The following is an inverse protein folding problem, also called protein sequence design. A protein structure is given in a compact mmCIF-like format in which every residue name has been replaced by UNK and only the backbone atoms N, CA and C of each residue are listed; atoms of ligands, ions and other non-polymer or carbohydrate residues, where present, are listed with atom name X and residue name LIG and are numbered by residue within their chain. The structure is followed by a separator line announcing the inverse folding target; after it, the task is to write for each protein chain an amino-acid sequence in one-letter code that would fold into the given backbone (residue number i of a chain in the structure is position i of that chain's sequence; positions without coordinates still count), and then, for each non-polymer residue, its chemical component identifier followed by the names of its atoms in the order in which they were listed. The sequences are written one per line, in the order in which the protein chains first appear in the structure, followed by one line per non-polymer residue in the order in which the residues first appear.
data_IF_366820664762
#
_entry.id   IF_366820664762
#
_cell.length_a   1.000
_cell.length_b   1.000
_cell.length_c   1.000
_cell.angle_alpha   90.00
_cell.angle_beta   90.00
_cell.angle_gamma   90.00
#
_symmetry.space_group_name_H-M   'P 1'
#
loop_
_entity.id
_entity.type
_entity.pdbx_description
1 polymer ?
#
# COMPACT_ATOMS: atom_id res chain seq x y z
N UNK A 1 -10.59 -9.81 13.56
CA UNK A 1 -9.99 -10.91 13.02
C UNK A 1 -10.05 -10.79 11.70
N UNK A 2 -9.02 -10.60 10.78
CA UNK A 2 -8.72 -10.47 9.51
C UNK A 2 -8.54 -11.79 8.82
N UNK A 3 -8.97 -12.10 7.38
CA UNK A 3 -8.79 -13.16 6.70
C UNK A 3 -8.08 -12.98 5.30
N UNK A 4 -7.27 -13.23 4.56
CA UNK A 4 -6.72 -12.91 3.58
C UNK A 4 -7.04 -13.98 2.40
N UNK A 5 -7.11 -14.05 1.29
CA UNK A 5 -6.99 -15.06 0.05
C UNK A 5 -6.07 -15.27 -0.33
N UNK A 6 -5.66 -16.48 -0.69
CA UNK A 6 -4.69 -17.13 -1.20
C UNK A 6 -4.71 -17.21 -2.59
N UNK A 7 -3.07 -16.86 -3.07
CA UNK A 7 -2.67 -16.76 -4.20
C UNK A 7 -1.57 -17.89 -4.98
N UNK A 8 -1.43 -18.16 -5.72
CA UNK A 8 0.05 -18.98 -6.49
C UNK A 8 0.77 -17.73 -6.70
N UNK A 9 1.71 -18.24 -7.51
CA UNK A 9 2.81 -17.37 -8.11
C UNK A 9 2.66 -16.89 -9.07
N UNK A 10 1.93 -16.99 -9.87
CA UNK A 10 0.98 -16.66 -11.07
C UNK A 10 -0.43 -15.58 -10.68
N UNK A 11 -0.50 -15.19 -9.14
CA UNK A 11 -1.41 -14.29 -9.19
C UNK A 11 -3.12 -15.03 -9.15
N UNK A 12 -3.36 -16.71 -9.89
CA UNK A 12 -4.00 -17.03 -9.42
C UNK A 12 -4.82 -17.21 -8.05
N UNK A 13 -5.66 -16.80 -7.33
CA UNK A 13 -6.77 -17.14 -6.68
C UNK A 13 -6.81 -19.09 -6.09
N UNK A 14 -6.23 -19.37 -4.98
CA UNK A 14 -6.25 -20.47 -4.50
C UNK A 14 -7.76 -21.12 -4.46
N UNK A 15 -8.57 -20.40 -4.25
CA UNK A 15 -9.99 -20.82 -3.85
C UNK A 15 -9.88 -21.41 -1.67
N UNK A 16 -8.91 -20.58 -1.64
CA UNK A 16 -8.08 -20.98 0.41
C UNK A 16 -7.77 -19.85 0.40
N UNK A 17 -8.55 -19.65 2.17
CA UNK A 17 -8.37 -18.28 3.01
C UNK A 17 -7.60 -18.48 3.91
N UNK A 18 -6.50 -17.90 4.63
CA UNK A 18 -5.95 -17.88 5.92
C UNK A 18 -6.38 -16.72 6.76
N UNK A 19 -5.76 -16.91 8.25
CA UNK A 19 -6.25 -16.22 8.97
C UNK A 19 -4.61 -15.30 9.54
N UNK A 20 -5.20 -13.64 8.92
CA UNK A 20 -3.72 -12.97 9.47
C UNK A 20 -3.03 -13.36 10.43
N UNK A 21 -1.68 -13.43 10.32
CA UNK A 21 -0.65 -14.21 11.76
C UNK A 21 -0.54 -15.22 11.53
N UNK A 22 -0.72 -16.42 10.31
CA UNK A 22 -0.64 -17.81 10.42
C UNK A 22 0.37 -18.06 9.17
N UNK A 23 1.02 -19.07 9.62
CA UNK A 23 2.17 -19.62 8.28
C UNK A 23 1.45 -19.72 7.28
N UNK A 24 2.45 -19.30 6.14
CA UNK A 24 2.21 -19.98 4.91
C UNK A 24 3.18 -20.60 4.22
N UNK A 25 2.85 -21.56 3.23
CA UNK A 25 4.11 -22.39 2.43
C UNK A 25 4.22 -21.71 1.08
N UNK A 26 5.76 -21.94 0.51
CA UNK A 26 6.14 -21.42 -0.13
C UNK A 26 5.51 -21.09 -1.11
N UNK A 27 4.81 -21.71 -1.46
CA UNK A 27 3.60 -21.66 -2.77
C UNK A 27 2.56 -21.09 -3.09
N UNK A 28 2.15 -20.38 -1.48
CA UNK A 28 1.09 -19.58 -1.42
C UNK A 28 1.44 -18.37 -0.71
N UNK A 29 0.74 -16.82 -1.21
CA UNK A 29 1.16 -15.74 -1.34
C UNK A 29 -0.11 -14.96 -0.81
N UNK A 30 -0.19 -14.01 0.08
CA UNK A 30 -1.26 -13.16 0.36
C UNK A 30 -0.98 -12.24 -0.60
N UNK A 31 -1.99 -10.98 -0.28
CA UNK A 31 -1.78 -9.54 -1.83
C UNK A 31 -1.43 -8.97 -0.76
N UNK A 32 -0.67 -7.92 -0.80
CA UNK A 32 -0.80 -7.05 -0.17
C UNK A 32 -0.31 -5.67 -1.15
N UNK A 33 -0.82 -4.16 -1.10
CA UNK A 33 -1.03 -3.07 -2.06
C UNK A 33 -0.53 -2.07 -1.28
N UNK A 34 0.39 -1.36 -2.08
CA UNK A 34 1.03 -0.17 -2.05
C UNK A 34 -0.03 1.25 -3.06
N UNK A 35 -0.27 2.27 -1.99
CA UNK A 35 -1.21 3.29 -2.78
C UNK A 35 -0.56 4.50 -2.83
N UNK A 36 0.02 5.13 -4.00
CA UNK A 36 0.96 6.12 -4.13
C UNK A 36 -0.34 7.13 -4.48
N UNK A 37 0.31 8.50 -4.04
CA UNK A 37 -0.91 9.46 -4.04
C UNK A 37 -0.05 10.34 -4.51
N UNK A 38 -0.51 11.19 -5.64
CA UNK A 38 -0.01 12.03 -6.19
C UNK A 38 -0.42 13.93 -6.76
N UNK A 39 -0.59 14.59 -6.19
CA UNK A 39 -0.78 16.11 -6.76
C UNK A 39 -0.42 16.26 -8.08
N UNK A 40 -1.35 17.44 -8.76
CA UNK A 40 -0.70 18.49 -9.89
C UNK A 40 0.79 18.79 -9.58
N UNK A 41 1.45 19.05 -8.49
CA UNK A 41 2.56 19.72 -8.20
C UNK A 41 3.55 18.45 -8.45
N UNK A 42 2.97 17.19 -8.60
CA UNK A 42 3.98 16.21 -9.16
C UNK A 42 5.28 15.57 -7.29
N UNK A 43 4.17 16.22 -5.87
CA UNK A 43 4.14 15.83 -4.70
C UNK A 43 3.68 14.34 -4.24
N UNK A 44 4.37 13.70 -3.74
CA UNK A 44 3.45 12.90 -2.77
C UNK A 44 3.14 12.37 -1.57
N UNK A 45 2.26 12.30 -1.79
CA UNK A 45 1.50 12.47 0.03
C UNK A 45 2.27 10.86 1.03
N UNK A 46 3.09 11.39 1.53
CA UNK A 46 3.61 10.34 2.54
C UNK A 46 3.00 9.96 3.97
N UNK A 47 2.96 8.79 4.48
CA UNK A 47 2.66 8.40 6.15
C UNK A 47 3.48 8.15 6.91
N UNK A 48 3.64 8.82 8.02
CA UNK A 48 4.74 8.28 9.41
C UNK A 48 3.98 7.21 9.62
N UNK A 49 4.72 5.72 9.78
CA UNK A 49 3.95 4.28 10.81
C UNK A 49 4.01 5.23 12.17
N UNK A 50 3.37 4.38 12.67
CA UNK A 50 3.28 5.10 14.47
C UNK A 50 4.05 4.20 15.06
N UNK A 51 4.04 4.67 16.35
CA UNK A 51 5.38 3.98 17.35
C UNK A 51 5.44 2.66 18.20
N UNK A 52 3.83 2.28 17.51
CA UNK A 52 3.57 1.31 18.14
C UNK A 52 3.85 0.02 17.09
N UNK A 53 3.96 0.19 15.73
CA UNK A 53 4.17 -0.66 14.81
C UNK A 53 5.28 -1.73 14.74
N UNK A 54 5.55 -2.69 13.69
CA UNK A 54 7.08 -2.47 13.67
C UNK A 54 7.27 -1.56 12.30
N UNK A 55 8.97 -1.42 12.63
CA UNK A 55 9.77 0.13 11.95
C UNK A 55 8.72 0.80 12.33
N UNK A 56 9.31 1.58 13.57
CA UNK A 56 8.42 2.50 14.13
C UNK A 56 8.71 3.79 13.35
N UNK A 57 8.15 5.41 13.07
CA UNK A 57 8.33 6.64 12.72
C UNK A 57 9.16 6.38 11.17
N UNK A 58 8.96 5.22 10.84
CA UNK A 58 9.55 4.75 9.38
C UNK A 58 8.77 6.32 8.22
N UNK A 59 8.78 6.49 7.17
CA UNK A 59 7.93 7.44 6.28
C UNK A 59 7.63 6.02 5.01
N UNK A 60 6.62 5.81 4.46
CA UNK A 60 6.01 5.07 3.90
C UNK A 60 5.06 5.82 2.78
N UNK A 61 4.26 5.46 1.74
CA UNK A 61 3.70 5.40 0.97
C UNK A 61 2.01 4.39 2.38
N UNK A 62 1.45 4.97 1.62
CA UNK A 62 0.13 4.16 2.50
C UNK A 62 -0.71 2.70 1.66
N UNK A 63 -0.68 1.94 2.89
CA UNK A 63 -0.87 0.51 2.26
C UNK A 63 -0.84 -0.55 3.13
N UNK A 64 -1.55 -1.84 2.47
CA UNK A 64 -1.69 -2.93 3.79
C UNK A 64 -2.22 -3.97 2.90
N UNK A 65 -2.65 -5.53 4.12
CA UNK A 65 -2.89 -6.09 3.11
C UNK A 65 -4.42 -6.55 2.56
N UNK A 66 -4.95 -7.00 1.32
CA UNK A 66 -5.79 -7.27 1.05
C UNK A 66 -6.72 -8.29 1.89
N UNK A 67 -7.97 -7.59 2.20
CA UNK A 67 -8.80 -8.43 2.69
C UNK A 67 -9.62 -9.97 2.10
N UNK A 68 -10.27 -10.90 2.80
CA UNK A 68 -10.96 -12.06 1.73
C UNK A 68 -11.90 -11.03 1.28
N UNK A 69 -12.19 -11.71 -0.14
CA UNK A 69 -12.87 -10.89 -0.72
C UNK A 69 -12.78 -9.91 -1.51
N UNK A 70 -11.92 -8.99 -1.63
CA UNK A 70 -10.99 -7.80 -1.60
C UNK A 70 -10.48 -8.47 -3.09
N UNK A 71 -10.58 -7.33 -4.27
CA UNK A 71 -9.48 -7.21 -5.23
C UNK A 71 -8.14 -6.02 -4.77
N UNK A 72 -7.53 -6.00 -5.65
CA UNK A 72 -6.18 -4.84 -4.84
C UNK A 72 -6.20 -3.79 -5.29
N UNK A 73 -7.49 -3.12 -6.30
CA UNK A 73 -8.04 -1.89 -6.17
C UNK A 73 -8.71 -1.36 -5.04
N UNK A 74 -9.56 -2.51 -4.74
CA UNK A 74 -10.56 -1.83 -3.82
C UNK A 74 -9.91 -2.12 -2.28
N UNK A 75 -8.90 -2.89 -2.04
CA UNK A 75 -7.59 -2.99 -0.33
C UNK A 75 -7.18 -1.51 -0.92
N UNK A 76 -6.50 -1.00 -2.03
CA UNK A 76 -5.61 0.10 -2.09
C UNK A 76 -6.73 1.29 -2.10
N UNK A 77 -7.83 1.51 -2.18
CA UNK A 77 -8.74 2.45 -1.71
C UNK A 77 -9.23 2.77 -0.45
N UNK A 78 -9.38 1.51 0.21
CA UNK A 78 -9.83 0.95 1.74
C UNK A 78 -8.65 1.35 2.66
N UNK A 79 -7.71 1.20 2.26
CA UNK A 79 -6.67 1.58 3.21
C UNK A 79 -5.98 3.15 3.24
N UNK A 80 -6.19 3.40 1.83
CA UNK A 80 -6.32 5.50 1.92
C UNK A 80 -7.07 5.47 2.45
N UNK A 81 -8.56 5.25 2.54
CA UNK A 81 -9.94 5.53 3.45
C UNK A 81 -9.36 5.72 4.69
N UNK A 82 -8.97 3.85 5.57
CA UNK A 82 -8.45 3.76 6.96
C UNK A 82 -7.55 4.69 7.48
N UNK A 83 -6.41 4.65 6.78
CA UNK A 83 -4.97 5.94 7.39
C UNK A 83 -5.29 6.97 7.18
N UNK A 84 -5.54 7.44 6.20
CA UNK A 84 -5.37 8.67 5.90
C UNK A 84 -6.87 9.85 5.94
N UNK A 85 -7.85 9.06 5.69
CA UNK A 85 -9.06 9.44 6.13
C UNK A 85 -9.93 10.16 4.87
N UNK A 86 -9.10 9.61 3.67
CA UNK A 86 -9.61 10.29 2.20
C UNK A 86 -10.12 8.99 1.27
N UNK A 87 -11.49 9.33 1.12
CA UNK A 87 -12.46 8.53 0.26
C UNK A 87 -12.04 8.67 -1.38
N UNK A 88 -11.41 7.70 -2.01
CA UNK A 88 -11.06 6.93 -2.99
C UNK A 88 -12.26 6.46 -4.01
N UNK A 89 -13.29 6.00 -3.48
CA UNK A 89 -14.54 5.55 -3.68
C UNK A 89 -14.60 5.86 -5.45
N UNK A 90 -14.51 7.20 -5.55
CA UNK A 90 -14.77 7.81 -7.67
C UNK A 90 -13.30 7.58 -7.88
N UNK A 91 -12.57 8.23 -7.33
CA UNK A 91 -10.89 8.37 -7.68
C UNK A 91 -10.12 6.94 -8.79
N UNK A 92 -9.68 7.15 -9.76
CA UNK A 92 -9.63 6.21 -11.07
C UNK A 92 -7.87 6.03 -10.17
N UNK A 93 -7.39 4.67 -10.15
CA UNK A 93 -6.46 4.14 -9.64
C UNK A 93 -5.81 3.98 -10.72
N UNK A 94 -4.36 4.27 -11.26
CA UNK A 94 -3.49 3.42 -12.08
C UNK A 94 -2.51 2.88 -11.87
N UNK A 95 -3.03 0.82 -12.09
CA UNK A 95 -1.80 -0.04 -12.09
C UNK A 95 -0.50 0.31 -12.39
N UNK A 96 0.28 0.11 -11.88
CA UNK A 96 1.35 0.45 -12.33
C UNK A 96 2.42 -1.19 -12.39
N UNK A 97 2.24 -1.81 -11.11
CA UNK A 97 3.15 -3.26 -11.36
C UNK A 97 2.81 -4.09 -10.40
N UNK A 98 2.99 -5.24 -10.22
CA UNK A 98 3.13 -5.95 -9.23
C UNK A 98 4.72 -7.19 -9.06
N UNK A 99 4.84 -7.74 -7.63
CA UNK A 99 6.11 -8.10 -7.42
C UNK A 99 5.90 -9.08 -6.60
N UNK A 100 6.52 -9.86 -6.69
CA UNK A 100 6.43 -11.44 -5.78
C UNK A 100 7.59 -11.30 -4.66
N UNK A 101 7.16 -11.23 -3.17
CA UNK A 101 8.05 -10.66 -1.80
C UNK A 101 8.62 -12.30 -1.52
N UNK A 102 9.88 -12.74 -0.75
CA UNK A 102 9.73 -14.12 -0.55
C UNK A 102 10.15 -13.61 0.73
N UNK A 103 9.35 -13.88 1.85
CA UNK A 103 9.51 -13.81 3.31
C UNK A 103 9.40 -14.94 4.44
N UNK A 104 10.11 -15.38 4.97
CA UNK A 104 9.87 -16.93 5.82
C UNK A 104 8.43 -16.60 6.10
N UNK A 105 7.53 -17.97 6.20
CA UNK A 105 6.73 -17.85 6.19
C UNK A 105 5.20 -17.17 5.80
N UNK A 106 5.49 -15.98 5.27
CA UNK A 106 4.41 -14.99 5.05
C UNK A 106 4.98 -14.43 3.24
N UNK A 107 5.36 -15.23 2.74
CA UNK A 107 5.57 -14.65 1.22
C UNK A 107 4.42 -13.47 0.66
N UNK A 108 4.38 -13.17 -0.30
CA UNK A 108 3.38 -12.05 -0.30
C UNK A 108 3.76 -11.51 -1.72
N UNK A 109 2.56 -11.25 -2.51
CA UNK A 109 2.43 -10.32 -3.79
C UNK A 109 2.24 -8.92 -3.66
N UNK A 110 3.08 -7.78 -3.95
CA UNK A 110 2.84 -6.51 -4.21
C UNK A 110 2.16 -5.98 -4.62
N UNK A 111 1.19 -5.23 -4.88
CA UNK A 111 0.18 -4.64 -6.20
C UNK A 111 1.11 -2.89 -5.99
N UNK A 112 1.41 -2.14 -6.95
CA UNK A 112 1.16 -0.89 -6.86
C UNK A 112 0.08 -0.22 -7.33
N UNK A 113 -0.23 0.91 -6.81
CA UNK A 113 -0.77 1.80 -7.07
C UNK A 113 -0.96 3.22 -7.50
N UNK A 114 -1.24 3.79 -8.41
CA UNK A 114 -1.03 5.57 -8.14
C UNK A 114 -2.46 5.89 -8.49
N UNK A 115 -2.61 6.65 -7.78
CA UNK A 115 -3.58 8.13 -7.77
C UNK A 115 -2.92 9.47 -7.79
N UNK A 116 -3.98 9.42 -8.64
CA UNK A 116 -4.09 11.10 -9.17
C UNK A 116 -5.26 12.14 -7.96
N UNK A 117 -4.38 12.99 -7.23
CA UNK A 117 -5.72 13.63 -5.77
C UNK A 117 -5.06 14.47 -5.16
N UNK A 118 -5.80 16.02 -5.55
CA UNK A 118 -5.31 17.29 -4.66
C UNK A 118 -6.70 17.57 -3.72
N UNK A 119 -5.53 17.49 -2.32
CA UNK A 119 -6.09 17.94 -1.52
C UNK A 119 -5.28 18.27 -0.45
N UNK A 120 -5.75 19.49 0.54
CA UNK A 120 -4.50 19.92 1.40
C UNK A 120 -4.63 18.98 2.36
N UNK A 121 -2.91 18.93 3.38
CA UNK A 121 -2.65 18.61 4.04
C UNK A 121 -3.76 18.39 5.47
N UNK A 122 -4.58 19.25 5.79
CA UNK A 122 -5.33 19.70 6.66
C UNK A 122 -6.84 18.54 6.82
N UNK A 123 -7.10 18.19 5.53
CA UNK A 123 -7.96 17.25 4.80
C UNK A 123 -7.59 16.09 5.01
N UNK A 124 -6.71 15.82 5.27
CA UNK A 124 -6.27 14.35 5.51
C UNK A 124 -6.28 14.17 7.41
N UNK A 125 -7.17 12.76 7.93
CA UNK A 125 -7.11 12.37 9.01
C UNK A 125 -7.03 11.20 9.35
N UNK A 126 -5.67 10.85 9.93
CA UNK A 126 -4.95 9.89 10.30
C UNK A 126 -5.57 9.00 11.24
N UNK A 127 -5.53 7.91 10.84
CA UNK A 127 -5.95 6.46 12.05
C UNK A 127 -4.61 6.28 12.80
N UNK A 128 -4.66 7.05 14.04
CA UNK A 128 -3.41 7.32 15.36
C UNK A 128 -2.50 6.06 15.21
N UNK A 129 -3.56 4.88 15.32
CA UNK A 129 -2.97 3.70 15.87
C UNK A 129 -1.80 3.05 14.65
N UNK A 130 -2.16 3.62 13.37
CA UNK A 130 -1.43 3.00 12.19
C UNK A 130 -0.02 4.34 12.27
N UNK A 131 -1.09 5.57 11.89
CA UNK A 131 0.07 6.58 11.18
C UNK A 131 -0.17 7.83 12.37
N UNK A 132 1.47 8.08 12.69
CA UNK A 132 2.14 9.42 13.43
C UNK A 132 1.68 10.66 12.92
N UNK A 133 1.74 10.81 11.34
CA UNK A 133 1.39 12.13 10.78
C UNK A 133 1.79 11.75 9.24
N UNK A 134 1.42 12.40 8.24
CA UNK A 134 1.22 12.73 6.86
C UNK A 134 1.94 13.72 6.29
N UNK A 135 2.52 13.90 5.19
CA UNK A 135 3.07 15.07 4.82
C UNK A 135 2.83 15.00 3.22
N UNK A 136 3.24 16.30 2.24
CA UNK A 136 3.59 16.08 0.82
C UNK A 136 4.60 16.25 0.77
N UNK A 137 5.72 15.13 -0.42
CA UNK A 137 6.77 15.61 -0.72
C UNK A 137 7.37 15.59 -2.30
N UNK A 138 8.11 16.18 -2.82
CA UNK A 138 8.62 15.72 -4.08
C UNK A 138 9.24 14.79 -3.95
N UNK A 139 9.24 13.93 -5.43
CA UNK A 139 9.61 12.87 -5.69
C UNK A 139 11.04 12.48 -5.42
N UNK A 140 11.97 13.87 -5.97
CA UNK A 140 13.46 13.23 -5.10
C UNK A 140 13.49 13.36 -3.95
N UNK A 141 12.98 13.99 -3.12
CA UNK A 141 13.05 13.93 -1.39
C UNK A 141 12.31 12.75 -1.10
N UNK A 142 11.65 11.88 -1.79
CA UNK A 142 11.31 10.09 -1.51
C UNK A 142 12.45 9.06 -1.84
N UNK A 143 13.37 9.73 -2.34
CA UNK A 143 14.29 8.52 -2.60
C UNK A 143 15.49 8.89 -1.80
N UNK A 144 15.40 10.12 -0.84
CA UNK A 144 16.25 10.75 0.03
C UNK A 144 15.99 10.06 1.56
N UNK A 145 14.68 10.47 1.70
CA UNK A 145 14.21 10.19 3.00
C UNK A 145 14.30 8.77 3.88
N UNK A 146 15.28 7.90 3.02
CA UNK A 146 15.23 6.35 3.77
C UNK A 146 13.55 5.88 3.60
N UNK A 147 12.79 6.22 2.98
CA UNK A 147 11.27 5.67 2.73
C UNK A 147 11.41 4.13 2.80
N UNK A 148 11.45 3.69 3.87
CA UNK A 148 11.55 2.30 4.33
C UNK A 148 10.65 1.47 3.25
N UNK A 149 10.80 0.67 2.68
CA UNK A 149 10.21 -0.49 2.02
C UNK A 149 9.54 0.37 0.64
N UNK A 150 10.44 -0.09 -0.29
CA UNK A 150 9.58 -0.50 -1.64
C UNK A 150 9.49 0.81 -2.36
N UNK A 151 10.67 1.23 -2.57
CA UNK A 151 10.82 1.66 -3.95
C UNK A 151 11.08 0.42 -4.98
N UNK A 152 9.61 -0.20 -4.87
CA UNK A 152 9.85 -0.72 -6.32
C UNK A 152 10.19 0.12 -7.22
N UNK A 153 10.78 0.67 -8.25
CA UNK A 153 11.20 1.27 -8.99
C UNK A 153 10.49 1.48 -9.58
N UNK A 154 9.17 2.12 -9.87
CA UNK A 154 8.31 2.05 -11.05
C UNK A 154 8.98 3.26 -12.42
N UNK A 155 9.55 3.24 -12.88
CA UNK A 155 9.35 3.91 -14.03
C UNK A 155 8.26 4.38 -14.16
N UNK A 156 7.98 5.32 -13.94
CA UNK A 156 6.28 6.35 -14.35
C UNK A 156 6.61 6.26 -15.40
N UNK A 157 5.55 5.74 -16.28
CA UNK A 157 5.78 6.16 -17.61
C UNK A 157 5.16 7.17 -18.42
N UNK A 158 6.02 8.42 -19.26
CA UNK A 158 6.23 9.69 -19.34
C UNK A 158 4.96 9.71 -19.93
N UNK A 159 4.41 9.02 -20.14
CA UNK A 159 2.68 9.17 -20.68
C UNK A 159 1.75 9.05 -20.03
N UNK A 160 1.39 9.63 -18.83
CA UNK A 160 -0.19 9.70 -18.21
C UNK A 160 -0.37 11.33 -17.74
#
# INVERSE_FOLDING_TARGET
MEYWDLYDKDKNKLNKTVKRGDYLSDDEYHLIVNAWIMNDKNEFLISQRSSNKKHPLMWECTGGSALMGEDSLEAAKREVLEELGLDFKDVEGVFVGSTLRYYEGCPDILDVWLFKYNCDISDVTIQVEEVNCAKWVLEEMVADQEVALVMVLVEVPETV
#
